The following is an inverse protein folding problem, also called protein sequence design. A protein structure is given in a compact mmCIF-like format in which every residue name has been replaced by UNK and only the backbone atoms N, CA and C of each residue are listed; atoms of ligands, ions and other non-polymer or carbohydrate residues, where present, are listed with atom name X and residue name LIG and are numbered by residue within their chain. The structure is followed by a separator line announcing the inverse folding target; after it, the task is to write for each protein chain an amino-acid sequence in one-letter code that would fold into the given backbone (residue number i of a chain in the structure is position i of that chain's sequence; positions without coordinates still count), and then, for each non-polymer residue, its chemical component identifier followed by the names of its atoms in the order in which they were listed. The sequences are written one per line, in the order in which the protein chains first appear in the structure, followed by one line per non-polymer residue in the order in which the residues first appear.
data_IF_730678224416
#
_entry.id   IF_730678224416
#
_cell.length_a   1.000
_cell.length_b   1.000
_cell.length_c   1.000
_cell.angle_alpha   90.00
_cell.angle_beta   90.00
_cell.angle_gamma   90.00
#
_symmetry.space_group_name_H-M   'P 1'
#
loop_
_entity.id
_entity.type
_entity.pdbx_description
1 polymer ?
#
# COMPACT_ATOMS: atom_id res chain seq x y z
N UNK A 1 -3.75 14.62 -5.21
CA UNK A 1 -3.15 15.62 -3.95
C UNK A 1 -1.74 15.41 -4.02
N UNK A 2 -1.01 16.69 -3.93
CA UNK A 2 0.25 16.36 -4.05
C UNK A 2 1.03 16.79 -2.18
N UNK A 3 1.99 15.69 -2.05
CA UNK A 3 2.73 15.17 -1.10
C UNK A 3 3.90 15.90 -0.89
N UNK A 4 3.77 16.70 0.50
CA UNK A 4 4.98 17.55 0.83
C UNK A 4 6.00 16.30 1.56
N UNK A 5 7.04 16.75 1.17
CA UNK A 5 8.31 16.29 1.56
C UNK A 5 8.23 15.86 3.02
N UNK A 6 7.77 16.33 3.94
CA UNK A 6 7.35 16.54 5.25
C UNK A 6 6.62 15.29 5.39
N UNK A 7 5.36 15.15 4.91
CA UNK A 7 4.62 14.11 4.58
C UNK A 7 4.88 13.01 3.91
N UNK A 8 5.75 12.61 3.32
CA UNK A 8 6.31 11.03 3.07
C UNK A 8 7.38 10.75 3.87
N UNK A 9 8.11 11.42 4.84
CA UNK A 9 8.89 11.47 5.85
C UNK A 9 7.93 10.86 7.24
N UNK A 10 6.76 11.68 7.13
CA UNK A 10 6.07 11.05 8.78
C UNK A 10 5.33 9.63 8.02
N UNK A 11 4.80 9.61 6.58
CA UNK A 11 4.21 8.47 6.51
C UNK A 11 5.55 7.10 6.86
N UNK A 12 6.73 7.50 6.22
CA UNK A 12 7.74 6.27 6.46
C UNK A 12 7.89 5.87 7.67
N UNK A 13 7.81 7.48 8.67
CA UNK A 13 7.81 6.63 10.17
C UNK A 13 6.33 5.62 10.57
N UNK A 14 5.65 6.17 10.16
CA UNK A 14 4.59 5.05 10.11
C UNK A 14 4.56 3.48 9.46
N UNK A 15 5.38 3.22 8.84
CA UNK A 15 5.52 2.28 8.20
C UNK A 15 6.63 1.42 9.51
N UNK A 16 7.26 2.10 9.50
CA UNK A 16 8.53 1.52 10.84
C UNK A 16 7.94 1.25 12.41
N UNK A 17 7.13 2.52 12.72
CA UNK A 17 6.25 2.24 14.18
C UNK A 17 4.93 2.57 14.05
N UNK A 18 4.28 2.18 14.84
CA UNK A 18 3.03 2.18 14.46
C UNK A 18 2.44 3.94 15.23
N UNK A 19 1.61 4.63 14.51
CA UNK A 19 2.00 6.05 15.43
C UNK A 19 0.94 5.90 16.08
N UNK A 20 1.01 7.24 17.30
CA UNK A 20 0.41 7.37 18.58
C UNK A 20 -1.30 8.00 18.26
N UNK A 21 -2.39 7.77 18.93
CA UNK A 21 -3.34 7.90 19.07
C UNK A 21 -4.04 9.22 18.92
N UNK A 22 -2.87 9.98 19.66
CA UNK A 22 -2.44 11.58 19.81
C UNK A 22 -2.90 12.45 18.10
N UNK A 23 -1.85 11.74 17.12
CA UNK A 23 -1.07 12.27 15.81
C UNK A 23 -2.43 11.51 15.08
N UNK A 24 -3.72 10.97 15.12
CA UNK A 24 -5.02 10.79 14.07
C UNK A 24 -5.49 11.72 13.50
N UNK A 25 -5.44 12.19 12.60
CA UNK A 25 -6.36 12.57 12.11
C UNK A 25 -8.41 12.54 12.20
N UNK A 26 -9.06 12.96 12.16
CA UNK A 26 -10.52 12.85 12.77
C UNK A 26 -10.59 11.77 12.43
N UNK A 27 -10.25 11.36 11.06
CA UNK A 27 -11.20 10.14 10.03
C UNK A 27 -9.73 9.74 9.21
N UNK A 28 -10.14 8.33 8.81
CA UNK A 28 -9.28 7.38 8.18
C UNK A 28 -10.02 6.38 7.25
N UNK A 29 -9.43 6.44 6.26
CA UNK A 29 -9.85 5.31 5.37
C UNK A 29 -9.52 4.19 5.41
N UNK A 30 -10.50 3.06 5.31
CA UNK A 30 -10.23 1.94 6.03
C UNK A 30 -10.08 0.77 4.47
N UNK A 31 -9.18 -0.74 4.58
CA UNK A 31 -9.33 -1.51 3.29
C UNK A 31 -10.07 -2.83 4.40
N UNK A 32 -11.04 -3.58 4.36
CA UNK A 32 -10.61 -4.56 5.08
C UNK A 32 -10.34 -6.31 3.85
N UNK A 33 -8.97 -6.48 4.54
CA UNK A 33 -7.99 -7.46 3.68
C UNK A 33 -8.69 -9.30 4.28
N UNK A 34 -8.41 -9.78 3.63
CA UNK A 34 -9.01 -11.28 3.75
C UNK A 34 -7.27 -11.97 2.99
N UNK A 35 -6.50 -12.31 4.24
CA UNK A 35 -5.47 -13.56 3.15
C UNK A 35 -5.32 -14.45 3.43
N UNK A 36 -4.89 -15.10 2.48
CA UNK A 36 -4.54 -16.69 2.26
C UNK A 36 -3.40 -17.49 3.56
N UNK A 37 -2.54 -16.37 3.75
CA UNK A 37 -1.79 -16.83 4.60
C UNK A 37 -1.32 -15.85 6.17
N UNK A 38 -0.35 -15.91 6.89
CA UNK A 38 -0.72 -14.82 8.48
C UNK A 38 -0.56 -13.50 8.05
N UNK A 39 -1.47 -12.53 9.04
CA UNK A 39 -1.39 -11.24 8.84
C UNK A 39 0.18 -10.78 8.81
N UNK A 40 0.91 -10.88 9.85
CA UNK A 40 1.98 -10.45 9.83
C UNK A 40 2.92 -10.83 8.60
N UNK A 41 3.05 -11.91 7.86
CA UNK A 41 3.53 -11.85 6.53
C UNK A 41 3.16 -10.50 5.63
N UNK A 42 1.81 -10.51 5.53
CA UNK A 42 1.07 -9.58 4.34
C UNK A 42 1.72 -8.22 4.97
N UNK A 43 2.02 -8.00 5.93
CA UNK A 43 2.07 -6.64 6.59
C UNK A 43 3.29 -6.77 6.57
N UNK A 44 4.64 -7.81 6.42
CA UNK A 44 5.87 -7.47 6.40
C UNK A 44 6.02 -7.25 5.11
N UNK A 45 5.29 -8.09 4.10
CA UNK A 45 5.34 -8.12 2.25
C UNK A 45 5.05 -6.33 1.97
N UNK A 46 3.94 -5.92 2.23
CA UNK A 46 3.59 -4.47 2.10
C UNK A 46 4.44 -3.50 2.49
N UNK A 47 5.02 -4.01 3.80
CA UNK A 47 6.37 -3.09 4.29
C UNK A 47 7.87 -3.10 3.28
N UNK A 48 7.81 -3.81 3.20
CA UNK A 48 9.23 -4.10 1.99
C UNK A 48 8.93 -3.20 0.63
N UNK A 49 7.53 -3.49 0.49
CA UNK A 49 7.63 -2.82 -1.08
C UNK A 49 7.34 -1.24 -0.90
N UNK A 50 6.60 -0.85 0.27
CA UNK A 50 6.38 0.83 0.59
C UNK A 50 7.44 1.30 0.99
N UNK A 51 8.34 0.84 1.56
CA UNK A 51 9.69 1.46 2.53
C UNK A 51 10.71 2.33 1.28
N UNK A 52 10.66 0.80 0.46
CA UNK A 52 11.98 1.91 -0.90
C UNK A 52 11.20 2.28 -1.62
N UNK A 53 9.52 2.47 -1.89
CA UNK A 53 9.07 3.65 -2.38
C UNK A 53 9.04 4.77 -1.91
N UNK A 54 8.60 4.93 -0.79
CA UNK A 54 9.15 6.29 0.39
C UNK A 54 10.23 6.99 0.09
N UNK A 55 11.23 5.91 0.12
CA UNK A 55 13.01 6.31 0.03
C UNK A 55 12.97 6.71 -1.25
N UNK A 56 12.27 6.31 -2.43
CA UNK A 56 12.23 7.19 -3.67
C UNK A 56 11.96 8.53 -3.73
N UNK A 57 10.65 8.67 -3.40
CA UNK A 57 10.03 9.57 -2.69
C UNK A 57 10.73 11.07 -2.55
N UNK A 58 11.41 10.72 -1.20
CA UNK A 58 12.45 11.50 -1.12
C UNK A 58 13.45 11.65 -1.39
N UNK A 59 14.25 11.31 -2.71
CA UNK A 59 15.52 10.94 -3.02
C UNK A 59 15.72 11.06 -4.10
N UNK A 60 15.17 10.75 -5.10
CA UNK A 60 14.94 10.82 -6.44
C UNK A 60 13.73 12.06 -7.19
N UNK A 61 14.49 13.05 -8.27
CA UNK A 61 14.05 13.70 -8.88
C UNK A 61 13.08 12.95 -9.90
N UNK A 62 11.72 12.59 -9.79
CA UNK A 62 10.99 11.77 -10.55
C UNK A 62 10.43 12.60 -12.61
N UNK A 63 11.89 12.71 -13.04
CA UNK A 63 12.25 12.65 -14.40
C UNK A 63 12.61 12.13 -15.31
N UNK A 64 11.66 11.94 -16.05
CA UNK A 64 12.15 11.31 -17.16
C UNK A 64 12.72 10.38 -17.59
N UNK A 65 13.80 9.42 -16.55
CA UNK A 65 14.47 8.26 -16.50
C UNK A 65 13.34 7.37 -15.44
N UNK A 66 14.10 6.26 -15.92
CA UNK A 66 13.57 4.97 -14.69
C UNK A 66 13.86 4.80 -13.51
N UNK A 67 13.43 5.11 -12.51
CA UNK A 67 13.62 4.98 -11.29
C UNK A 67 14.75 3.76 -10.86
N UNK A 68 15.28 3.69 -9.89
CA UNK A 68 16.32 2.44 -9.49
C UNK A 68 15.31 2.01 -8.79
N UNK A 69 15.33 0.57 -9.41
CA UNK A 69 14.43 -0.65 -8.27
C UNK A 69 15.75 -1.38 -7.81
N UNK A 70 17.10 -1.38 -7.39
CA UNK A 70 17.52 -2.95 -6.58
C UNK A 70 17.07 -2.37 -5.00
N UNK A 71 16.35 -1.85 -4.39
CA UNK A 71 16.20 -2.02 -2.99
C UNK A 71 14.54 -2.58 -2.97
N UNK A 72 13.87 -2.49 -4.52
CA UNK A 72 12.24 -3.37 -4.84
C UNK A 72 12.70 -4.41 -4.50
N UNK A 73 11.70 -5.45 -3.70
CA UNK A 73 11.76 -7.06 -3.57
C UNK A 73 11.73 -7.65 -4.72
N UNK A 74 12.54 -8.71 -5.24
CA UNK A 74 12.76 -9.22 -6.35
C UNK A 74 11.18 -9.85 -6.66
N UNK A 75 10.49 -10.42 -5.60
CA UNK A 75 9.40 -10.90 -6.15
C UNK A 75 8.10 -9.95 -5.77
N UNK A 76 7.94 -8.75 -6.10
CA UNK A 76 6.75 -7.60 -6.71
C UNK A 76 7.63 -7.12 -8.24
N UNK A 77 8.91 -6.98 -8.03
CA UNK A 77 9.28 -6.96 -9.65
C UNK A 77 8.93 -8.05 -10.41
N UNK A 78 9.43 -9.18 -10.28
CA UNK A 78 8.76 -10.20 -10.80
C UNK A 78 6.94 -10.39 -11.07
N UNK A 79 6.33 -10.00 -9.83
CA UNK A 79 4.26 -9.97 -9.75
C UNK A 79 4.63 -8.99 -11.26
N UNK A 80 5.12 -7.75 -11.17
CA UNK A 80 5.15 -6.76 -12.44
C UNK A 80 4.75 -7.18 -13.64
N UNK A 81 3.89 -6.37 -14.71
CA UNK A 81 3.67 -6.54 -15.89
C UNK A 81 5.61 -6.79 -17.02
N UNK A 82 5.72 -7.68 -17.69
CA UNK A 82 6.80 -7.38 -18.46
C UNK A 82 8.16 -7.95 -17.82
N UNK A 83 7.99 -8.55 -16.05
CA UNK A 83 9.30 -8.64 -15.60
C UNK A 83 10.08 -9.79 -16.16
N UNK A 84 9.80 -10.97 -17.33
CA UNK A 84 9.86 -11.69 -17.81
C UNK A 84 10.88 -12.62 -16.72
N UNK A 85 10.03 -12.91 -15.62
CA UNK A 85 11.03 -13.85 -14.42
C UNK A 85 9.43 -14.23 -13.43
N UNK A 86 9.21 -15.73 -13.30
CA UNK A 86 8.15 -16.22 -12.50
C UNK A 86 8.25 -15.59 -11.27
N UNK A 87 6.96 -15.05 -10.77
CA UNK A 87 6.96 -14.87 -9.20
C UNK A 87 6.61 -15.66 -8.69
N UNK A 88 6.63 -15.56 -7.11
CA UNK A 88 6.54 -16.75 -6.14
C UNK A 88 4.91 -17.15 -6.50
N UNK A 89 4.39 -18.02 -5.91
CA UNK A 89 3.09 -18.53 -6.20
C UNK A 89 1.93 -17.51 -5.50
N UNK A 90 1.94 -16.90 -4.38
CA UNK A 90 1.15 -15.90 -3.09
C UNK A 90 1.53 -14.76 -4.36
N UNK A 91 2.59 -14.21 -5.19
CA UNK A 91 2.40 -12.92 -5.67
C UNK A 91 1.58 -13.08 -7.26
N UNK A 92 1.96 -14.48 -7.90
CA UNK A 92 1.32 -14.99 -8.83
C UNK A 92 -0.45 -14.76 -8.65
N UNK A 93 -0.94 -15.72 -7.38
CA UNK A 93 -1.71 -15.30 -7.04
C UNK A 93 -2.72 -14.49 -7.14
N UNK A 94 -2.08 -12.89 -6.27
CA UNK A 94 -2.02 -11.97 -5.74
C UNK A 94 -2.79 -11.25 -7.20
N UNK A 95 -1.89 -11.12 -8.27
CA UNK A 95 -1.73 -10.85 -9.46
C UNK A 95 -3.23 -10.92 -10.68
N UNK A 96 -3.42 -12.74 -10.17
CA UNK A 96 -5.08 -12.91 -10.18
C UNK A 96 -6.07 -13.02 -10.11
N UNK A 97 -6.03 -12.53 -8.84
CA UNK A 97 -6.80 -12.15 -7.84
C UNK A 97 -7.61 -10.65 -7.82
N UNK A 98 -6.41 -10.11 -8.29
CA UNK A 98 -6.51 -8.18 -8.28
C UNK A 98 -6.96 -8.24 -10.07
N UNK A 99 -6.50 -8.61 -11.07
CA UNK A 99 -7.31 -8.67 -12.15
C UNK A 99 -8.78 -9.03 -12.53
N UNK A 100 -9.16 -10.27 -11.15
CA UNK A 100 -10.38 -10.81 -11.32
C UNK A 100 -11.17 -9.73 -10.60
N UNK A 101 -11.19 -8.99 -9.60
CA UNK A 101 -11.43 -8.15 -8.72
C UNK A 101 -11.62 -6.71 -9.33
N UNK A 102 -10.38 -6.28 -9.79
CA UNK A 102 -10.41 -5.00 -10.67
C UNK A 102 -10.77 -4.50 -11.68
N UNK A 103 -10.54 -5.59 -12.44
CA UNK A 103 -10.84 -5.75 -13.95
C UNK A 103 -9.63 -5.28 -14.55
N UNK A 104 -8.67 -4.87 -14.09
CA UNK A 104 -7.26 -4.20 -14.91
C UNK A 104 -5.91 -5.63 -14.58
N UNK A 105 -4.78 -5.48 -15.61
CA UNK A 105 -3.91 -6.79 -15.65
C UNK A 105 -2.77 -6.22 -14.87
N UNK A 106 -1.82 -6.58 -14.71
CA UNK A 106 -0.55 -6.31 -14.13
C UNK A 106 -0.41 -4.93 -14.18
N UNK A 107 0.42 -4.01 -13.53
CA UNK A 107 0.89 -3.17 -13.19
C UNK A 107 2.39 -3.19 -13.83
N UNK A 108 2.56 -1.86 -14.85
CA UNK A 108 4.15 -1.83 -14.88
C UNK A 108 4.76 -1.69 -13.67
N UNK A 109 6.22 -1.89 -13.43
CA UNK A 109 6.64 -1.44 -12.23
C UNK A 109 7.21 -0.24 -11.71
N UNK A 110 7.44 0.59 -13.18
CA UNK A 110 7.56 2.12 -12.77
C UNK A 110 6.58 3.03 -13.25
N UNK A 111 5.45 2.24 -13.52
CA UNK A 111 4.01 2.89 -13.58
C UNK A 111 3.86 2.95 -12.15
N UNK A 112 4.06 1.94 -11.51
CA UNK A 112 3.76 1.89 -9.97
C UNK A 112 4.72 2.88 -9.19
N UNK A 113 5.63 2.62 -9.73
CA UNK A 113 6.92 3.30 -8.86
C UNK A 113 6.68 5.26 -8.80
N UNK A 114 5.61 5.69 -9.87
CA UNK A 114 5.96 6.97 -10.45
C UNK A 114 4.40 7.27 -9.58
N UNK A 115 3.41 6.11 -9.12
CA UNK A 115 2.47 7.04 -8.27
C UNK A 115 3.04 7.68 -6.68
N UNK A 116 4.61 7.58 -6.12
CA UNK A 116 5.02 7.95 -5.59
C UNK A 116 5.43 9.79 -5.30
N UNK A 117 5.31 9.53 -6.79
CA UNK A 117 6.01 11.15 -6.98
C UNK A 117 5.49 12.17 -6.41
N UNK A 118 5.94 13.03 -5.12
CA UNK A 118 5.54 14.16 -4.13
C UNK A 118 4.79 15.31 -5.06
N UNK A 119 5.22 15.29 -6.93
CA UNK A 119 4.53 16.41 -7.24
C UNK A 119 3.58 16.27 -8.31
N UNK A 120 3.18 14.85 -7.94
CA UNK A 120 1.95 14.13 -8.71
C UNK A 120 0.75 14.32 -8.11
N UNK A 121 -0.28 14.71 -8.37
CA UNK A 121 -1.93 14.61 -7.93
C UNK A 121 -2.67 12.86 -7.79
N UNK A 122 -1.91 12.17 -8.61
CA UNK A 122 -2.64 10.22 -8.61
C UNK A 122 -2.46 9.53 -7.30
N UNK A 123 -2.05 10.11 -6.40
CA UNK A 123 -1.86 8.64 -5.05
C UNK A 123 -2.81 9.81 -4.19
N UNK A 124 -4.27 9.43 -4.03
CA UNK A 124 -5.04 9.78 -2.66
C UNK A 124 -4.82 9.32 -1.57
N UNK A 125 -3.52 8.76 -1.10
CA UNK A 125 -3.73 8.77 0.59
C UNK A 125 -2.66 8.29 0.93
N UNK A 126 -2.23 8.11 2.00
CA UNK A 126 -1.08 7.73 2.16
C UNK A 126 -1.39 6.76 3.75
N UNK A 127 -0.33 5.87 3.99
CA UNK A 127 -0.25 4.62 4.74
C UNK A 127 -0.06 5.25 6.09
N UNK A 128 -1.14 4.74 6.75
CA UNK A 128 -1.54 5.29 8.22
C UNK A 128 -0.73 3.84 9.08
N UNK A 129 -1.81 2.62 9.19
CA UNK A 129 -1.22 1.59 9.56
C UNK A 129 -1.95 0.05 9.18
N UNK A 130 -1.49 -0.81 10.02
CA UNK A 130 -2.20 -2.30 9.14
C UNK A 130 -2.60 -2.96 10.85
N UNK A 131 -3.43 -3.47 11.20
CA UNK A 131 -4.25 -3.83 12.22
C UNK A 131 -4.59 -5.25 12.04
N UNK A 132 -4.56 -6.29 12.62
CA UNK A 132 -5.11 -7.85 12.87
C UNK A 132 -6.35 -7.74 13.23
N UNK A 133 -7.47 -8.02 12.16
CA UNK A 133 -8.84 -8.21 12.70
C UNK A 133 -9.40 -9.81 12.94
N UNK A 134 -8.81 -10.48 13.01
CA UNK A 134 -8.75 -12.10 12.89
C UNK A 134 -7.35 -12.65 12.63
N UNK A 135 -8.05 -14.09 12.80
CA UNK A 135 -6.32 -14.96 12.01
C UNK A 135 -5.61 -14.92 10.81
N UNK A 136 -6.68 -14.58 10.24
CA UNK A 136 -6.65 -14.35 8.13
C UNK A 136 -7.10 -13.08 7.62
N UNK A 137 -7.51 -12.07 9.20
CA UNK A 137 -8.25 -10.97 8.67
C UNK A 137 -7.09 -9.69 9.08
N UNK A 138 -6.98 -8.60 8.00
CA UNK A 138 -6.41 -7.56 8.33
C UNK A 138 -7.44 -6.11 8.21
N UNK A 139 -7.14 -5.34 8.86
CA UNK A 139 -7.48 -4.05 8.38
C UNK A 139 -6.68 -3.20 8.23
N UNK A 140 -6.30 -2.48 6.55
CA UNK A 140 -5.22 -1.24 6.67
C UNK A 140 -6.08 -0.16 6.35
N UNK A 141 -5.18 0.59 6.83
CA UNK A 141 -5.45 2.09 7.19
C UNK A 141 -5.12 3.14 6.64
N UNK A 142 -5.37 4.08 5.95
CA UNK A 142 -4.96 5.12 5.23
C UNK A 142 -5.33 6.37 5.48
N UNK A 143 -4.84 7.45 5.72
CA UNK A 143 -5.00 8.52 5.19
C UNK A 143 -5.03 8.93 3.86
N UNK A 144 -6.68 9.58 3.82
CA UNK A 144 -7.23 10.33 2.76
C UNK A 144 -7.87 12.11 2.85
N UNK A 145 -7.46 12.42 3.93
CA UNK A 145 -7.50 13.62 4.04
C UNK A 145 -9.21 13.49 4.53
N UNK A 146 -9.77 12.64 4.96
CA UNK A 146 -11.12 12.87 4.30
C UNK A 146 -11.87 12.50 3.12
N UNK A 147 -11.48 11.82 2.16
CA UNK A 147 -11.82 11.87 0.67
C UNK A 147 -12.22 10.16 1.19
N UNK A 148 -13.94 10.29 0.42
CA UNK A 148 -14.43 8.54 0.42
C UNK A 148 -14.17 8.05 -1.19
N UNK A 149 -13.84 8.92 -1.97
CA UNK A 149 -13.38 8.07 -3.05
C UNK A 149 -11.83 8.95 -3.56
N UNK A 150 -10.97 7.65 -3.94
CA UNK A 150 -9.56 8.40 -4.73
C UNK A 150 -9.22 6.80 -5.11
N UNK A 151 -8.19 7.33 -6.22
CA UNK A 151 -7.24 6.65 -6.51
C UNK A 151 -6.80 5.48 -5.80
N UNK A 152 -6.63 4.21 -5.56
CA UNK A 152 -6.20 3.17 -4.78
C UNK A 152 -6.19 2.02 -5.55
N UNK A 153 -6.07 1.87 -6.86
CA UNK A 153 -5.76 0.74 -7.89
C UNK A 153 -4.29 0.15 -7.56
N UNK A 154 -3.34 1.20 -7.60
CA UNK A 154 -2.10 0.49 -7.03
C UNK A 154 -1.56 0.27 -5.97
N UNK A 155 -2.50 0.63 -4.78
CA UNK A 155 -2.56 0.27 -3.48
C UNK A 155 -3.08 -1.18 -3.17
N UNK A 156 -4.37 -1.42 -3.93
CA UNK A 156 -4.98 -2.69 -4.05
C UNK A 156 -4.03 -3.57 -4.62
N UNK A 157 -3.37 -3.40 -6.41
CA UNK A 157 -2.26 -4.26 -6.35
C UNK A 157 -1.10 -4.80 -5.54
N UNK A 158 -0.68 -4.01 -4.71
CA UNK A 158 0.04 -4.27 -3.80
C UNK A 158 -0.39 -4.76 -2.68
N UNK A 159 -1.46 -5.04 -2.36
CA UNK A 159 -2.34 -5.84 -1.36
C UNK A 159 -2.59 -7.24 -1.63
N UNK A 160 -2.98 -7.33 -3.46
CA UNK A 160 -3.08 -8.72 -3.84
C UNK A 160 -2.05 -8.97 -3.95
N UNK A 161 -0.95 -8.45 -4.44
CA UNK A 161 0.46 -9.57 -4.82
C UNK A 161 1.25 -9.66 -3.68
N UNK A 162 0.71 -9.13 -2.36
CA UNK A 162 1.22 -9.58 -1.16
C UNK A 162 0.60 -10.73 -0.44
N UNK A 163 -0.11 -11.06 -1.19
CA UNK A 163 -0.89 -11.97 -0.44
C UNK A 163 -2.34 -12.75 -0.17
N UNK A 164 -3.03 -10.79 -0.35
CA UNK A 164 -4.27 -10.80 0.18
C UNK A 164 -5.43 -11.60 -0.86
N UNK A 165 -6.31 -12.48 -0.14
CA UNK A 165 -7.23 -13.27 -0.75
C UNK A 165 -8.36 -12.18 -1.18
N UNK A 166 -8.67 -11.30 -0.67
CA UNK A 166 -9.83 -10.19 -1.05
C UNK A 166 -9.95 -8.65 -0.43
N UNK A 167 -10.10 -7.70 -0.90
CA UNK A 167 -9.41 -6.33 -0.37
C UNK A 167 -11.21 -5.60 -0.88
N UNK A 168 -11.54 -5.25 0.61
CA UNK A 168 -13.05 -4.47 0.51
C UNK A 168 -12.87 -2.47 0.98
N UNK A 169 -13.51 -1.88 0.27
CA UNK A 169 -13.18 -0.70 0.64
C UNK A 169 -12.69 0.09 -0.44
N UNK A 170 -12.48 1.47 -0.32
CA UNK A 170 -11.80 2.41 0.86
C UNK A 170 -13.38 2.62 1.55
N UNK A 171 -13.58 2.36 2.85
CA UNK A 171 -14.27 2.82 3.53
C UNK A 171 -14.15 4.20 4.82
N UNK A 172 -14.61 5.13 4.79
CA UNK A 172 -14.64 6.45 5.48
C UNK A 172 -14.83 6.03 7.26
N UNK A 173 -13.53 6.15 7.36
CA UNK A 173 -14.08 5.49 8.84
C UNK A 173 -13.79 6.89 10.16
N UNK A 174 -14.12 6.51 11.39
CA UNK A 174 -13.73 7.60 12.57
C UNK A 174 -12.62 7.16 12.55
N UNK A 175 -11.53 7.76 13.43
CA UNK A 175 -10.29 7.29 13.85
C UNK A 175 -10.18 6.69 15.24
N UNK A 176 -11.77 6.92 16.25
CA UNK A 176 -12.15 6.25 17.12
C UNK A 176 -11.78 4.33 16.82
N UNK A 177 -12.14 4.22 15.63
CA UNK A 177 -12.00 2.95 15.30
C UNK A 177 -10.62 1.90 15.08
N UNK A 178 -10.05 3.10 14.73
CA UNK A 178 -8.81 2.69 14.73
C UNK A 178 -7.94 2.71 15.95
N UNK A 179 -7.99 3.54 17.13
CA UNK A 179 -8.00 3.56 18.11
C UNK A 179 -8.08 2.21 18.82
N UNK A 180 -9.25 1.57 18.74
CA UNK A 180 -9.72 0.11 19.25
C UNK A 180 -9.21 -0.77 18.54
N UNK A 181 -8.83 -0.95 17.22
CA UNK A 181 -8.49 -2.05 16.66
C UNK A 181 -7.43 -2.13 17.09
N UNK A 182 -5.80 -0.97 17.36
CA UNK A 182 -4.97 -1.25 17.81
C UNK A 182 -4.54 -1.14 19.64
N UNK A 183 -5.71 -1.39 20.51
CA UNK A 183 -5.70 -1.52 21.57
C UNK A 183 -6.40 -3.24 21.73
N UNK A 184 -6.65 -3.93 21.03
CA UNK A 184 -6.89 -4.91 20.70
C UNK A 184 -5.85 -6.16 20.64
#
# INVERSE_FOLDING_TARGET
MLHEIEDIEQERLRLSRRPSVRDVPPVLCAFDVRTSGEVSELGERVRSVLGPALRLAESQPYEGEDLPVDEVPDWFSAAARGSGVAPPEFAARGAERYAAAVGRGAWDLQEWLYQFDPESEFRGWAWWDLTRAGERQARLWVDSWGESFFACDELRWLLYVSGAADVEGPILTRSEDWAAAVAA
#
